data_IF_843046827260
#
_entry.id   IF_843046827260
#
_cell.length_a   1.000
_cell.length_b   1.000
_cell.length_c   1.000
_cell.angle_alpha   90.00
_cell.angle_beta   90.00
_cell.angle_gamma   90.00
#
_symmetry.space_group_name_H-M   'P 1'
#
loop_
_entity.id
_entity.type
_entity.pdbx_description
1 polymer ?
#
# COMPACT_ATOMS: atom_id res chain seq x y z
N UNK A 1 15.67 15.62 42.48
CA UNK A 1 16.30 14.39 41.98
C UNK A 1 14.82 13.38 41.98
N UNK A 2 14.66 13.76 40.45
CA UNK A 2 13.63 12.72 39.86
C UNK A 2 14.25 11.78 38.46
N UNK A 3 14.05 10.87 38.27
CA UNK A 3 15.34 10.67 37.32
C UNK A 3 14.80 10.74 35.85
N UNK A 4 15.16 11.44 35.24
CA UNK A 4 15.33 11.41 33.82
C UNK A 4 15.55 10.15 33.34
N UNK A 5 14.26 9.26 33.18
CA UNK A 5 15.47 8.25 32.11
C UNK A 5 14.80 8.43 31.10
N UNK A 6 15.63 9.07 30.50
CA UNK A 6 15.75 9.08 29.10
C UNK A 6 16.13 7.56 28.53
N UNK A 7 14.82 7.26 27.80
CA UNK A 7 14.35 6.20 26.86
C UNK A 7 15.32 6.65 25.71
N UNK A 8 16.30 6.12 25.47
CA UNK A 8 17.01 6.77 24.03
C UNK A 8 16.42 5.30 23.36
N UNK A 9 15.24 5.30 22.86
CA UNK A 9 14.82 4.28 21.63
C UNK A 9 15.68 4.77 20.09
N UNK A 10 15.83 4.26 19.54
CA UNK A 10 16.79 3.98 18.13
C UNK A 10 15.22 3.85 17.18
N UNK A 11 14.29 3.14 18.31
CA UNK A 11 12.90 3.37 17.53
C UNK A 11 12.37 4.35 16.64
N UNK A 12 12.50 5.77 17.13
CA UNK A 12 12.74 6.99 15.93
C UNK A 12 13.34 6.93 15.39
N UNK A 13 14.26 6.93 15.21
CA UNK A 13 15.95 6.84 14.37
C UNK A 13 15.57 6.15 12.91
N UNK A 14 14.87 5.69 12.29
CA UNK A 14 15.07 5.14 11.18
C UNK A 14 13.34 5.67 10.52
N UNK A 15 14.41 6.83 10.30
CA UNK A 15 13.63 7.62 8.89
C UNK A 15 13.00 6.61 7.72
N UNK A 16 13.71 5.37 7.33
CA UNK A 16 13.30 4.12 6.20
C UNK A 16 12.17 4.31 6.20
N UNK A 17 11.15 4.25 7.09
CA UNK A 17 9.71 4.08 6.83
C UNK A 17 9.28 4.79 6.03
N UNK A 18 10.08 5.77 5.22
CA UNK A 18 9.51 7.05 4.74
C UNK A 18 10.33 6.91 3.53
N UNK A 19 9.81 6.80 2.69
CA UNK A 19 10.58 6.80 1.00
C UNK A 19 10.21 7.44 -0.05
N UNK A 20 10.62 8.86 0.07
CA UNK A 20 10.58 9.95 -1.23
C UNK A 20 11.24 10.45 -1.88
N UNK A 21 10.51 10.43 -3.32
CA UNK A 21 11.63 11.24 -4.25
C UNK A 21 10.70 11.72 -5.76
N UNK A 22 11.90 12.31 -6.34
CA UNK A 22 10.79 12.98 -7.30
C UNK A 22 11.55 11.87 -8.79
N UNK A 23 11.02 11.29 -9.65
CA UNK A 23 11.84 10.81 -10.46
C UNK A 23 11.95 11.70 -11.75
N UNK A 24 13.40 11.74 -11.84
CA UNK A 24 14.11 12.63 -13.09
C UNK A 24 13.62 13.12 -14.41
N UNK A 25 13.14 11.56 -14.79
CA UNK A 25 12.39 11.30 -16.03
C UNK A 25 10.97 12.11 -16.29
N UNK A 26 10.29 11.86 -15.32
CA UNK A 26 9.13 12.20 -15.57
C UNK A 26 8.49 13.07 -14.96
N UNK A 27 9.63 14.21 -13.65
CA UNK A 27 9.18 14.92 -12.59
C UNK A 27 7.93 14.86 -11.74
N UNK A 28 7.93 13.63 -11.63
CA UNK A 28 6.86 13.04 -10.70
C UNK A 28 7.06 12.63 -8.70
N UNK A 29 6.38 13.08 -8.42
CA UNK A 29 7.03 13.36 -6.85
C UNK A 29 6.04 11.71 -6.66
N UNK A 30 6.99 10.98 -5.99
CA UNK A 30 5.85 9.13 -5.07
C UNK A 30 6.57 9.55 -4.10
N UNK A 31 5.69 9.22 -3.13
CA UNK A 31 5.96 8.49 -1.60
C UNK A 31 5.57 7.40 -1.25
N UNK A 32 6.43 6.56 -0.24
CA UNK A 32 6.03 5.33 0.09
C UNK A 32 6.04 5.45 2.00
N UNK A 33 5.23 5.27 2.21
CA UNK A 33 5.33 5.17 3.70
C UNK A 33 5.17 3.56 4.60
N UNK A 34 5.94 2.89 4.85
CA UNK A 34 5.80 1.39 5.87
C UNK A 34 5.40 1.80 6.91
N UNK A 35 4.09 1.14 7.10
CA UNK A 35 3.24 0.95 7.89
C UNK A 35 4.28 -0.16 9.05
N UNK A 36 3.47 0.02 10.62
CA UNK A 36 4.40 -1.35 11.57
C UNK A 36 3.28 -2.19 11.30
N UNK A 37 4.16 -3.47 11.01
CA UNK A 37 3.76 -4.79 10.61
C UNK A 37 2.63 -5.28 11.40
N UNK A 38 1.27 -5.89 10.75
CA UNK A 38 0.10 -5.94 11.46
C UNK A 38 0.52 -7.50 12.25
N UNK A 39 0.37 -7.54 13.44
CA UNK A 39 0.92 -8.97 13.72
C UNK A 39 -0.82 -9.67 14.24
N UNK A 40 -1.09 -10.69 13.49
CA UNK A 40 -2.26 -11.44 13.65
C UNK A 40 -1.89 -12.67 15.14
N UNK A 41 -3.13 -12.52 15.03
CA UNK A 41 -3.44 -14.36 15.79
C UNK A 41 -2.69 -13.96 17.66
N UNK A 42 -2.72 -12.93 18.22
CA UNK A 42 -1.74 -12.67 19.71
C UNK A 42 0.07 -12.92 19.23
N UNK A 43 0.00 -12.37 18.42
CA UNK A 43 1.36 -12.12 18.03
C UNK A 43 2.30 -13.61 17.63
N UNK A 44 1.38 -14.90 17.13
CA UNK A 44 1.27 -15.93 16.73
C UNK A 44 0.99 -16.35 14.98
N UNK A 45 0.79 -15.76 14.59
CA UNK A 45 0.09 -15.08 13.35
C UNK A 45 1.08 -14.77 12.45
N UNK A 46 0.95 -15.36 10.81
CA UNK A 46 1.85 -14.56 9.88
C UNK A 46 1.74 -13.23 10.40
N UNK A 47 3.06 -12.53 9.92
CA UNK A 47 3.18 -10.74 10.12
C UNK A 47 2.82 -10.40 8.93
N UNK A 48 2.05 -9.65 8.56
CA UNK A 48 1.35 -8.72 7.38
C UNK A 48 1.97 -7.03 7.05
N UNK A 49 2.85 -7.25 6.07
CA UNK A 49 3.56 -5.65 6.12
C UNK A 49 2.66 -4.86 5.69
N UNK A 50 2.17 -3.42 5.93
CA UNK A 50 1.31 -2.48 4.93
C UNK A 50 2.27 -1.90 4.49
N UNK A 51 2.22 -1.09 3.41
CA UNK A 51 2.98 -0.23 2.30
C UNK A 51 1.58 0.68 2.16
N UNK A 52 1.67 2.21 2.48
CA UNK A 52 1.15 2.99 1.93
C UNK A 52 1.99 3.87 1.12
N UNK A 53 1.48 3.88 -0.15
CA UNK A 53 1.98 4.54 -1.58
C UNK A 53 1.32 5.81 -2.13
N UNK A 54 1.75 6.82 -2.47
CA UNK A 54 1.30 8.27 -3.28
C UNK A 54 1.92 7.70 -4.12
N UNK A 55 1.24 8.00 -5.52
CA UNK A 55 1.57 8.80 -6.74
C UNK A 55 0.49 9.37 -7.79
N UNK A 56 0.95 10.21 -7.77
CA UNK A 56 0.22 11.43 -8.74
C UNK A 56 -0.41 11.04 -9.97
N UNK A 57 -0.07 10.10 -10.82
CA UNK A 57 -0.64 9.84 -11.79
C UNK A 57 -2.14 8.65 -11.16
N UNK A 58 -1.95 8.40 -9.96
CA UNK A 58 -3.26 7.85 -9.73
C UNK A 58 -4.12 9.45 -8.95
N UNK A 59 -5.41 8.99 -9.96
CA UNK A 59 -6.04 9.89 -9.74
C UNK A 59 -7.46 9.31 -9.11
N UNK A 60 -7.70 8.21 -8.41
CA UNK A 60 -8.40 7.44 -7.50
C UNK A 60 -8.33 7.64 -6.30
N UNK A 61 -9.33 8.15 -5.08
CA UNK A 61 -9.40 8.08 -3.90
C UNK A 61 -9.46 6.51 -3.72
N UNK A 62 -8.75 5.52 -2.91
CA UNK A 62 -8.97 4.37 -2.52
C UNK A 62 -9.50 4.48 -1.03
N UNK A 63 -9.61 5.67 -0.41
CA UNK A 63 -10.46 6.02 1.15
C UNK A 63 -9.17 6.41 2.01
N UNK A 64 -7.81 6.52 1.35
CA UNK A 64 -6.78 7.65 2.10
C UNK A 64 -6.26 8.73 1.23
N UNK A 65 -6.91 9.00 0.24
CA UNK A 65 -6.92 10.40 -0.42
C UNK A 65 -6.67 9.94 -1.90
N UNK A 66 -7.15 11.24 -2.82
CA UNK A 66 -6.89 11.42 -4.01
C UNK A 66 -5.20 10.28 -4.26
N UNK A 67 -4.95 9.88 -5.16
CA UNK A 67 -3.44 9.52 -5.31
C UNK A 67 -2.82 8.57 -4.18
N UNK A 68 -3.29 8.22 -3.39
CA UNK A 68 -2.97 7.25 -1.95
C UNK A 68 -3.54 6.11 -2.24
N UNK A 69 -3.08 4.95 -1.62
CA UNK A 69 -2.86 3.17 -2.33
C UNK A 69 -2.09 2.62 -1.24
N UNK A 70 -2.85 1.44 -0.57
CA UNK A 70 -2.56 0.38 0.50
C UNK A 70 -2.37 -0.78 -1.10
N UNK A 71 -0.85 -1.34 -1.00
CA UNK A 71 -0.33 -2.44 -1.77
C UNK A 71 -0.65 -3.69 -1.73
N UNK A 72 -2.61 -3.68 -2.07
CA UNK A 72 -3.21 -4.89 -1.59
C UNK A 72 -3.95 -4.88 -2.79
N UNK A 73 -4.34 -6.13 -3.19
CA UNK A 73 -5.03 -6.90 -3.98
C UNK A 73 -7.03 -5.82 -3.82
N UNK A 74 -7.17 -5.70 -4.73
CA UNK A 74 -8.75 -4.71 -4.65
C UNK A 74 -9.18 -4.68 -5.85
N UNK A 75 -10.75 -5.28 -5.89
CA UNK A 75 -11.77 -4.66 -6.78
C UNK A 75 -12.35 -3.54 -7.43
N UNK A 76 -12.07 -2.81 -8.31
CA UNK A 76 -13.44 -1.90 -8.51
C UNK A 76 -14.39 -2.20 -9.38
N UNK A 77 -15.47 -2.23 -8.50
CA UNK A 77 -16.43 -2.40 -9.21
C UNK A 77 -17.06 -1.69 -10.62
N UNK A 78 -16.40 -0.47 -10.55
CA UNK A 78 -17.03 0.59 -11.53
C UNK A 78 -16.57 0.26 -12.89
N UNK A 79 -15.14 -0.25 -12.73
CA UNK A 79 -14.87 -0.83 -14.69
C UNK A 79 -14.29 -2.19 -14.65
N UNK A 80 -14.75 -2.95 -13.35
CA UNK A 80 -14.77 -4.64 -13.25
C UNK A 80 -13.27 -4.89 -12.52
N UNK A 81 -12.21 -4.09 -12.94
CA UNK A 81 -10.96 -4.53 -13.21
C UNK A 81 -10.49 -4.76 -11.24
N UNK A 82 -9.87 -5.96 -11.15
CA UNK A 82 -9.08 -6.37 -10.03
C UNK A 82 -7.61 -6.24 -10.08
N UNK A 83 -7.21 -5.14 -9.65
CA UNK A 83 -5.51 -5.54 -9.31
C UNK A 83 -4.80 -5.91 -8.05
N UNK A 84 -3.93 -6.84 -8.92
CA UNK A 84 -3.34 -7.64 -7.21
C UNK A 84 -1.92 -6.69 -6.79
N UNK A 85 -1.82 -7.07 -5.50
CA UNK A 85 -0.77 -6.69 -4.86
C UNK A 85 0.74 -7.03 -5.62
N UNK A 86 0.68 -8.38 -6.78
CA UNK A 86 1.63 -8.27 -7.42
C UNK A 86 2.23 -7.17 -8.69
N UNK A 87 1.07 -5.84 -9.02
CA UNK A 87 1.35 -5.07 -9.52
C UNK A 87 0.44 -5.88 -11.01
N UNK A 88 -0.72 -7.01 -10.94
CA UNK A 88 -1.22 -7.29 -12.38
C UNK A 88 -2.60 -7.11 -11.84
N UNK A 89 -3.01 -6.55 -13.60
CA UNK A 89 -3.93 -6.33 -13.59
C UNK A 89 -4.99 -6.97 -14.23
N UNK A 90 -6.17 -7.20 -13.69
CA UNK A 90 -7.38 -8.49 -14.79
C UNK A 90 -8.37 -7.75 -14.91
N UNK A 91 -9.18 -8.05 -16.20
CA UNK A 91 -10.46 -7.18 -16.02
C UNK A 91 -11.71 -8.64 -15.96
N UNK A 92 -12.52 -8.76 -15.10
CA UNK A 92 -13.39 -9.48 -14.95
C UNK A 92 -14.27 -9.40 -15.89
N UNK A 93 -14.62 -10.50 -16.61
CA UNK A 93 -15.57 -10.56 -18.15
C UNK A 93 -16.54 -11.17 -17.70
N UNK A 94 -16.56 -12.48 -16.54
CA UNK A 94 -17.80 -13.08 -16.23
C UNK A 94 -18.90 -12.60 -15.27
N UNK A 95 -20.33 -12.61 -15.72
CA UNK A 95 -21.42 -12.17 -15.05
C UNK A 95 -21.90 -13.93 -14.16
N UNK A 96 -21.39 -14.36 -14.28
CA UNK A 96 -21.63 -15.76 -13.34
C UNK A 96 -21.30 -16.24 -12.43
N UNK A 97 -21.79 -17.72 -11.39
CA UNK A 97 -20.63 -18.08 -10.37
C UNK A 97 -19.39 -18.29 -10.64
N UNK A 98 -18.89 -18.37 -11.59
CA UNK A 98 -17.44 -18.52 -11.37
C UNK A 98 -16.86 -17.08 -12.47
N UNK A 99 -16.25 -15.83 -12.21
CA UNK A 99 -15.68 -14.90 -12.56
C UNK A 99 -14.37 -15.09 -13.30
N UNK A 100 -14.75 -15.49 -15.22
CA UNK A 100 -13.75 -15.19 -16.53
C UNK A 100 -13.05 -14.37 -16.22
N UNK A 101 -11.52 -14.58 -16.19
CA UNK A 101 -10.88 -13.26 -15.81
C UNK A 101 -9.95 -12.98 -17.37
N UNK A 102 -10.25 -11.95 -17.96
CA UNK A 102 -9.17 -11.85 -19.24
C UNK A 102 -7.99 -10.57 -18.19
N UNK A 103 -6.84 -11.13 -18.67
CA UNK A 103 -5.54 -10.55 -18.86
C UNK A 103 -5.65 -9.21 -19.08
N UNK A 104 -5.27 -8.11 -18.59
CA UNK A 104 -5.28 -6.79 -19.67
C UNK A 104 -3.99 -6.76 -20.31
N UNK A 105 -3.31 -7.13 -21.61
CA UNK A 105 -1.88 -6.74 -21.94
C UNK A 105 -2.32 -4.89 -22.30
#
# INVERSE_FOLDING_TARGET
>A
MTTSSTVHSQAFGFMSYVQGGVDPRTGQYTVSIDLPEVQSNWLCGPAFPLNLTFSPINILDSGFGVGWNLNLSQFTPSNNILALSTGETFKVTGSGSLPDMKEKK
#
